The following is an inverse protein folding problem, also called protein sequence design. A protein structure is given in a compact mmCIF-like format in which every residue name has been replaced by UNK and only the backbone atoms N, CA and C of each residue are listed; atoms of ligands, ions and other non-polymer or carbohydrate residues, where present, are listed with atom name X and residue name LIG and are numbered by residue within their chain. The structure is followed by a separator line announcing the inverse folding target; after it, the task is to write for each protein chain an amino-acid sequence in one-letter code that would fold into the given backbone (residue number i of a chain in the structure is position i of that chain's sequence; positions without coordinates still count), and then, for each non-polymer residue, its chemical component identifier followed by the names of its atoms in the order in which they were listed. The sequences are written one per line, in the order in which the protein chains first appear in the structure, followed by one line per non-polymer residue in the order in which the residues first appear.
data_IF_609687553487
#
_entry.id   IF_609687553487
#
_cell.length_a   1.000
_cell.length_b   1.000
_cell.length_c   1.000
_cell.angle_alpha   90.00
_cell.angle_beta   90.00
_cell.angle_gamma   90.00
#
_symmetry.space_group_name_H-M   'P 1'
#
loop_
_entity.id
_entity.type
_entity.pdbx_description
1 polymer ?
#
# COMPACT_ATOMS: atom_id res chain seq x y z
N UNK A 1 -54.19 -11.48 -0.64
CA UNK A 1 -53.25 -10.64 -0.97
C UNK A 1 -51.96 -10.57 -0.40
N UNK A 2 -50.68 -11.14 -1.49
CA UNK A 2 -49.67 -11.78 -0.46
C UNK A 2 -48.74 -10.03 -0.98
N UNK A 3 -47.80 -9.93 -0.32
CA UNK A 3 -47.24 -8.43 -0.52
C UNK A 3 -46.68 -8.67 -1.55
N UNK A 4 -46.06 -8.33 -2.81
CA UNK A 4 -45.51 -8.56 -4.15
C UNK A 4 -43.66 -7.84 -3.32
N UNK A 5 -43.00 -8.90 -3.00
CA UNK A 5 -41.16 -8.20 -2.77
C UNK A 5 -41.06 -7.88 -4.14
N UNK A 6 -40.46 -6.49 -3.71
CA UNK A 6 -40.18 -5.71 -4.48
C UNK A 6 -38.47 -5.93 -5.31
N UNK A 7 -38.42 -6.73 -6.49
CA UNK A 7 -36.81 -6.91 -7.12
C UNK A 7 -36.80 -5.56 -7.69
N UNK A 8 -35.85 -4.63 -6.79
CA UNK A 8 -34.59 -3.79 -7.51
C UNK A 8 -33.96 -2.57 -6.35
N UNK A 9 -33.50 -3.06 -5.34
CA UNK A 9 -32.76 -2.31 -5.07
C UNK A 9 -31.14 -2.71 -4.99
N UNK A 10 -30.59 -2.71 -6.53
CA UNK A 10 -29.51 -2.72 -6.83
C UNK A 10 -28.75 -1.43 -6.22
N UNK A 11 -28.62 -1.56 -4.97
CA UNK A 11 -27.31 -0.33 -4.12
C UNK A 11 -26.03 -1.05 -5.31
N UNK A 12 -25.40 0.04 -5.23
CA UNK A 12 -24.15 0.50 -6.02
C UNK A 12 -23.59 0.44 -4.64
N UNK A 13 -22.49 -1.14 -5.07
CA UNK A 13 -22.01 -1.40 -3.57
C UNK A 13 -20.28 -1.06 -4.16
N UNK A 14 -19.49 0.21 -3.28
CA UNK A 14 -17.87 0.05 -3.74
C UNK A 14 -17.12 -0.89 -2.41
N UNK A 15 -16.26 -1.61 -3.07
CA UNK A 15 -15.38 -1.83 -2.00
C UNK A 15 -13.92 -1.49 -2.40
N UNK A 16 -13.74 -1.50 -1.45
CA UNK A 16 -11.88 -1.34 -1.31
C UNK A 16 -11.13 -1.80 -0.21
N UNK A 17 -10.37 -2.59 -0.71
CA UNK A 17 -8.82 -3.54 -0.28
C UNK A 17 -7.80 -3.02 -0.50
N UNK A 18 -6.59 -3.62 -0.12
CA UNK A 18 -5.35 -3.43 -0.39
C UNK A 18 -4.37 -4.86 -0.28
N UNK A 19 -3.65 -4.96 -1.38
CA UNK A 19 -3.25 -6.42 -1.33
C UNK A 19 -1.62 -5.92 -1.42
N UNK A 20 -0.90 -6.77 -0.73
CA UNK A 20 0.91 -6.69 -1.06
C UNK A 20 1.03 -8.12 -1.89
N UNK A 21 2.14 -6.71 -2.97
CA UNK A 21 2.71 -8.27 -3.88
C UNK A 21 4.27 -7.81 -3.76
N UNK A 22 4.85 -8.96 -3.20
CA UNK A 22 6.29 -8.97 -3.19
C UNK A 22 6.96 -9.57 -4.46
N UNK A 23 8.16 -9.01 -4.82
CA UNK A 23 8.69 -9.67 -5.99
C UNK A 23 10.13 -9.21 -5.73
N UNK A 24 11.01 -10.35 -6.10
CA UNK A 24 12.56 -10.50 -5.69
C UNK A 24 13.20 -9.17 -6.48
N UNK A 25 14.21 -8.54 -5.96
CA UNK A 25 15.01 -7.50 -7.01
C UNK A 25 15.66 -7.71 -7.73
N UNK A 26 16.11 -9.66 -8.01
CA UNK A 26 16.98 -9.66 -9.16
C UNK A 26 15.46 -9.79 -10.60
N UNK A 27 14.51 -10.09 -10.22
CA UNK A 27 13.66 -9.74 -11.12
C UNK A 27 13.13 -8.23 -11.74
N UNK A 28 13.56 -7.36 -11.03
CA UNK A 28 12.88 -6.16 -11.26
C UNK A 28 14.44 -5.41 -12.16
N UNK A 29 15.50 -5.85 -11.66
CA UNK A 29 16.76 -5.85 -12.50
C UNK A 29 16.95 -6.02 -13.51
N UNK A 30 16.76 -5.04 -14.79
CA UNK A 30 17.16 -5.23 -16.09
C UNK A 30 18.16 -5.71 -16.80
N UNK A 31 18.52 -7.31 -16.64
CA UNK A 31 19.77 -7.66 -17.60
C UNK A 31 20.01 -6.66 -18.81
N UNK A 32 20.33 -6.16 -19.06
CA UNK A 32 20.94 -5.51 -20.41
C UNK A 32 22.04 -4.29 -20.10
N UNK A 33 23.36 -5.09 -21.28
CA UNK A 33 24.47 -4.68 -21.49
C UNK A 33 24.18 -3.80 -22.83
N UNK A 34 23.51 -4.05 -23.43
CA UNK A 34 22.69 -3.43 -25.07
C UNK A 34 21.90 -2.76 -24.92
N UNK A 35 22.32 -1.51 -26.11
CA UNK A 35 20.92 -0.22 -25.99
C UNK A 35 20.02 -0.78 -26.70
N UNK A 36 19.60 -2.10 -26.60
CA UNK A 36 18.00 -2.61 -26.40
C UNK A 36 16.85 -2.34 -25.59
N UNK A 37 16.08 -1.74 -25.47
CA UNK A 37 15.27 -1.90 -24.14
C UNK A 37 14.01 -3.13 -24.56
N UNK A 38 15.31 -3.89 -23.60
CA UNK A 38 14.05 -4.76 -23.34
C UNK A 38 12.64 -4.82 -22.44
N UNK A 39 11.55 -4.87 -22.65
CA UNK A 39 10.91 -4.65 -21.72
C UNK A 39 10.51 -6.25 -21.47
N UNK A 40 10.70 -5.96 -20.14
CA UNK A 40 10.38 -7.48 -19.33
C UNK A 40 8.86 -7.15 -18.80
N UNK A 41 8.05 -8.57 -18.51
CA UNK A 41 6.68 -8.06 -17.68
C UNK A 41 6.70 -9.22 -16.91
N UNK A 42 6.33 -8.78 -15.87
CA UNK A 42 6.42 -9.81 -14.29
C UNK A 42 5.00 -10.13 -14.03
N UNK A 43 4.14 -11.13 -13.78
CA UNK A 43 2.78 -11.61 -13.37
C UNK A 43 2.69 -11.76 -11.94
N UNK A 44 2.35 -11.21 -11.03
CA UNK A 44 1.08 -11.60 -9.76
C UNK A 44 0.96 -13.18 -9.95
N UNK A 45 0.37 -13.51 -8.90
CA UNK A 45 -0.99 -15.04 -8.44
C UNK A 45 -1.72 -14.29 -9.20
N UNK A 46 -2.72 -15.30 -9.08
CA UNK A 46 -4.55 -15.14 -9.39
C UNK A 46 -5.02 -14.98 -8.61
N UNK A 47 -5.75 -13.78 -8.28
CA UNK A 47 -6.73 -13.70 -7.18
C UNK A 47 -7.59 -13.51 -7.41
N UNK A 48 -8.80 -14.08 -6.14
CA UNK A 48 -10.17 -14.00 -5.89
C UNK A 48 -10.66 -13.47 -5.35
N UNK A 49 -11.97 -12.66 -5.19
CA UNK A 49 -12.70 -13.02 -4.11
C UNK A 49 -13.88 -14.10 -3.35
N UNK A 50 -13.57 -13.95 -2.46
CA UNK A 50 -14.11 -14.96 -2.26
C UNK A 50 -16.46 -14.84 -1.80
N UNK A 51 -16.08 -13.27 -1.44
CA UNK A 51 -17.56 -12.68 -1.78
C UNK A 51 -18.11 -12.14 -2.88
N UNK A 52 -17.49 -12.43 -3.92
CA UNK A 52 -17.86 -11.73 -5.17
C UNK A 52 -17.51 -12.56 -5.93
N UNK A 53 -18.44 -13.27 -6.74
CA UNK A 53 -18.29 -14.48 -7.54
C UNK A 53 -18.29 -13.87 -8.97
N UNK A 54 -17.06 -14.88 -9.09
CA UNK A 54 -16.42 -14.51 -10.48
C UNK A 54 -15.09 -13.34 -10.76
N UNK A 55 -15.06 -13.01 -9.96
CA UNK A 55 -14.21 -11.69 -9.90
C UNK A 55 -12.66 -12.02 -9.29
N UNK A 56 -12.00 -12.25 -10.44
CA UNK A 56 -10.62 -12.82 -10.39
C UNK A 56 -9.82 -11.38 -10.99
N UNK A 57 -8.63 -11.48 -10.12
CA UNK A 57 -7.45 -10.45 -10.72
C UNK A 57 -6.25 -10.69 -10.94
N UNK A 58 -5.35 -10.13 -11.73
CA UNK A 58 -3.76 -10.50 -11.41
C UNK A 58 -3.58 -9.02 -11.77
N UNK A 59 -2.06 -8.78 -10.98
CA UNK A 59 -1.06 -7.80 -11.50
C UNK A 59 -0.48 -7.99 -12.12
N UNK A 60 0.00 -7.03 -13.02
CA UNK A 60 1.42 -6.90 -14.23
C UNK A 60 1.95 -5.81 -13.86
N UNK A 61 3.22 -6.15 -13.59
CA UNK A 61 4.27 -5.13 -13.88
C UNK A 61 5.03 -5.50 -15.17
N UNK A 62 5.56 -4.21 -16.03
CA UNK A 62 5.97 -4.17 -16.41
C UNK A 62 7.13 -3.20 -16.46
N UNK A 63 8.66 -3.66 -16.68
CA UNK A 63 9.83 -3.27 -16.30
C UNK A 63 10.28 -2.88 -17.71
N UNK A 64 10.62 -1.36 -17.82
CA UNK A 64 11.50 -0.84 -18.96
C UNK A 64 12.44 0.32 -18.58
N UNK A 65 12.13 1.48 -19.32
CA UNK A 65 12.46 2.84 -19.05
C UNK A 65 11.34 2.84 -17.60
N UNK A 66 10.87 3.00 -17.49
CA UNK A 66 9.74 3.56 -16.27
C UNK A 66 9.10 1.81 -15.92
N UNK A 67 8.39 1.86 -15.04
CA UNK A 67 8.23 0.59 -14.25
C UNK A 67 6.54 1.08 -14.85
N UNK A 68 5.84 -0.05 -15.14
CA UNK A 68 4.19 0.30 -15.36
C UNK A 68 3.57 -0.91 -14.68
N UNK A 69 2.39 -0.83 -13.60
CA UNK A 69 1.79 -1.59 -12.57
C UNK A 69 0.58 -1.12 -13.72
N UNK A 70 0.19 -1.98 -13.57
CA UNK A 70 -1.45 -2.43 -13.98
C UNK A 70 -2.47 -3.56 -13.23
N UNK A 71 -3.68 -3.96 -13.09
CA UNK A 71 -3.87 -4.92 -12.36
C UNK A 71 -5.20 -5.50 -14.14
N UNK A 72 -4.79 -6.40 -14.06
CA UNK A 72 -5.73 -7.49 -15.58
C UNK A 72 -6.76 -7.91 -14.64
N UNK A 73 -8.07 -7.68 -14.99
CA UNK A 73 -8.98 -8.35 -14.63
C UNK A 73 -9.93 -9.11 -16.08
N UNK A 74 -10.43 -10.58 -15.53
CA UNK A 74 -11.08 -11.79 -16.96
C UNK A 74 -12.45 -10.64 -16.97
N UNK A 75 -13.03 -10.32 -15.70
CA UNK A 75 -14.74 -10.75 -15.97
C UNK A 75 -15.14 -9.03 -15.85
N UNK A 76 -14.50 -8.11 -15.92
CA UNK A 76 -15.14 -6.83 -15.40
C UNK A 76 -14.42 -5.74 -15.72
N UNK A 77 -15.61 -4.60 -16.42
CA UNK A 77 -14.89 -3.02 -16.11
C UNK A 77 -15.28 -2.44 -15.10
N UNK A 78 -14.62 -3.05 -13.96
CA UNK A 78 -15.93 -3.05 -12.86
C UNK A 78 -14.64 -2.68 -11.28
N UNK A 79 -13.29 -2.83 -11.76
CA UNK A 79 -12.02 -2.74 -10.42
C UNK A 79 -11.11 -1.38 -11.48
N UNK A 80 -11.36 -0.72 -10.22
CA UNK A 80 -10.02 0.30 -10.15
C UNK A 80 -8.27 0.03 -9.63
N UNK A 81 -7.78 0.44 -10.08
CA UNK A 81 -6.41 0.82 -9.15
C UNK A 81 -6.48 1.79 -8.66
N UNK A 82 -6.73 2.33 -7.23
CA UNK A 82 -6.66 4.03 -6.99
C UNK A 82 -5.13 4.67 -6.52
N UNK A 83 -4.50 3.47 -6.21
CA UNK A 83 -3.13 3.86 -5.39
C UNK A 83 -2.68 2.50 -5.15
N UNK A 84 -1.06 2.95 -5.34
CA UNK A 84 0.18 2.09 -4.97
C UNK A 84 0.70 3.04 -4.11
N UNK A 85 1.60 1.76 -2.77
CA UNK A 85 3.08 2.25 -2.40
C UNK A 85 4.00 1.30 -2.80
N UNK A 86 5.19 1.62 -2.80
CA UNK A 86 6.36 1.02 -2.76
C UNK A 86 7.09 0.96 -1.92
N UNK A 87 7.28 -0.04 -1.12
CA UNK A 87 7.99 0.08 0.70
C UNK A 87 9.64 -0.54 0.03
N UNK A 88 10.76 0.11 0.10
CA UNK A 88 12.54 -0.38 -0.57
C UNK A 88 13.03 0.30 0.90
N UNK A 89 13.58 -0.80 1.81
CA UNK A 89 14.52 -0.42 2.20
C UNK A 89 13.92 0.75 3.78
N UNK A 90 12.34 0.36 4.02
CA UNK A 90 12.37 1.09 4.77
C UNK A 90 11.27 2.91 4.16
N UNK A 91 11.39 3.42 3.01
CA UNK A 91 11.48 4.28 2.25
C UNK A 91 10.06 3.96 1.46
N UNK A 92 9.19 4.56 1.70
CA UNK A 92 8.07 4.68 0.60
C UNK A 92 7.79 5.50 -0.86
N UNK A 93 7.90 5.11 -2.12
CA UNK A 93 7.36 5.90 -3.17
C UNK A 93 5.85 5.63 -3.46
N UNK A 94 4.93 6.41 -4.23
CA UNK A 94 4.00 6.49 -4.48
C UNK A 94 3.90 6.21 -5.70
N UNK A 95 3.15 5.52 -6.49
CA UNK A 95 3.46 5.39 -7.76
C UNK A 95 2.36 6.42 -8.40
N UNK A 96 2.44 7.08 -9.14
CA UNK A 96 2.03 8.34 -10.17
C UNK A 96 0.40 7.59 -10.83
N UNK A 97 -0.30 8.11 -10.78
CA UNK A 97 -1.50 7.82 -11.46
C UNK A 97 -1.13 8.52 -13.27
N UNK A 98 -1.24 7.76 -13.92
CA UNK A 98 -0.82 8.31 -15.53
C UNK A 98 -2.73 9.04 -15.37
N UNK A 99 -2.18 10.51 -15.55
CA UNK A 99 -3.50 11.50 -15.32
C UNK A 99 -4.59 10.85 -16.92
N UNK A 100 -3.76 10.82 -17.94
CA UNK A 100 -4.21 10.39 -19.19
C UNK A 100 -4.77 8.68 -19.48
N UNK A 101 -5.25 8.22 -18.35
CA UNK A 101 -5.25 6.64 -18.65
C UNK A 101 -6.47 6.56 -17.46
N UNK A 102 -7.88 5.86 -17.99
CA UNK A 102 -8.76 5.18 -17.63
C UNK A 102 -8.63 3.87 -16.89
N UNK A 103 -7.46 3.33 -16.91
CA UNK A 103 -7.47 2.04 -16.44
C UNK A 103 -6.08 2.03 -15.23
N UNK A 104 -5.69 2.63 -14.32
CA UNK A 104 -5.07 2.86 -13.15
C UNK A 104 -3.70 2.54 -13.45
N UNK A 105 -2.53 2.94 -14.59
CA UNK A 105 -1.53 2.79 -14.50
C UNK A 105 -0.74 3.43 -13.69
N UNK A 106 -0.04 2.60 -12.85
CA UNK A 106 0.89 3.22 -12.26
C UNK A 106 2.04 3.69 -12.78
N UNK A 107 3.10 4.61 -12.39
CA UNK A 107 4.26 4.64 -12.70
C UNK A 107 5.18 4.93 -12.07
N UNK A 108 6.62 4.31 -11.79
CA UNK A 108 7.69 4.44 -11.20
C UNK A 108 8.96 4.21 -11.52
N UNK A 109 9.48 5.31 -11.49
CA UNK A 109 10.57 5.69 -12.18
C UNK A 109 12.05 4.70 -11.87
N UNK A 110 13.08 3.95 -12.96
CA UNK A 110 13.90 3.21 -12.59
C UNK A 110 14.95 3.65 -11.19
N UNK A 111 15.21 4.88 -11.61
CA UNK A 111 16.38 5.51 -11.24
C UNK A 111 16.15 5.44 -9.74
N UNK A 112 14.82 4.98 -8.64
CA UNK A 112 14.68 5.06 -7.77
C UNK A 112 14.69 3.61 -7.46
N UNK A 113 15.37 2.12 -8.19
CA UNK A 113 15.68 1.12 -7.96
C UNK A 113 17.03 0.89 -8.29
N UNK A 114 17.52 2.08 -9.20
CA UNK A 114 19.14 1.86 -9.31
C UNK A 114 19.66 2.34 -8.26
N UNK A 115 19.16 3.40 -7.49
CA UNK A 115 19.89 4.48 -6.37
C UNK A 115 20.16 4.03 -5.29
N UNK A 116 18.83 2.62 -5.05
CA UNK A 116 19.03 2.40 -4.02
C UNK A 116 19.42 0.75 -3.49
N UNK A 117 20.53 0.50 -2.48
CA UNK A 117 20.87 -0.82 -2.34
C UNK A 117 20.19 -1.70 -1.47
N UNK A 118 19.50 -2.82 -2.48
CA UNK A 118 18.78 -3.12 -1.46
C UNK A 118 19.17 -4.11 -0.79
N UNK A 119 18.80 -3.82 0.84
CA UNK A 119 19.35 -4.79 1.41
C UNK A 119 18.41 -6.00 1.44
N UNK A 120 17.50 -5.77 1.22
CA UNK A 120 16.14 -7.09 0.99
C UNK A 120 16.31 -7.59 -0.08
N UNK A 121 16.32 -8.67 -0.01
CA UNK A 121 16.14 -9.02 -1.58
C UNK A 121 14.60 -9.16 -2.44
N UNK A 122 14.06 -8.39 -1.71
CA UNK A 122 12.39 -8.22 -2.46
C UNK A 122 11.60 -6.91 -2.47
N UNK A 123 11.47 -6.24 -3.09
CA UNK A 123 10.56 -5.14 -3.24
C UNK A 123 9.26 -5.48 -3.12
N UNK A 124 8.47 -4.52 -2.19
CA UNK A 124 7.19 -4.97 -1.29
C UNK A 124 5.98 -3.97 -2.31
N UNK A 125 5.30 -4.18 -3.48
CA UNK A 125 4.20 -3.02 -3.96
C UNK A 125 3.12 -3.45 -2.37
N UNK A 126 2.59 -2.62 -2.41
CA UNK A 126 1.40 -2.10 -1.16
C UNK A 126 0.39 -1.81 -2.43
N UNK A 127 -0.93 -2.46 -3.02
CA UNK A 127 -1.96 -1.79 -3.82
C UNK A 127 -3.17 -1.62 -3.29
N UNK A 128 -3.88 -0.71 -3.54
CA UNK A 128 -4.94 -0.06 -3.09
C UNK A 128 -5.68 -0.11 -4.66
N UNK A 129 -6.82 -0.95 -4.06
CA UNK A 129 -7.86 -1.53 -4.99
C UNK A 129 -9.69 -0.91 -4.56
N UNK A 130 -10.14 -0.70 -5.65
CA UNK A 130 -11.32 -0.33 -5.51
C UNK A 130 -12.24 -0.54 -6.50
N UNK A 131 -13.40 -1.67 -6.07
CA UNK A 131 -14.40 -2.29 -7.00
C UNK A 131 -15.62 -2.11 -7.05
N UNK A 132 -16.14 -1.28 -7.61
CA UNK A 132 -17.50 -0.61 -8.18
C UNK A 132 -18.48 -1.57 -8.96
N UNK A 133 -18.94 -2.67 -7.77
CA UNK A 133 -19.99 -3.77 -8.41
C UNK A 133 -21.28 -3.11 -8.22
N UNK A 134 -21.95 -3.19 -9.39
CA UNK A 134 -23.40 -3.44 -9.50
C UNK A 134 -23.37 -5.12 -9.16
N UNK A 135 -23.28 -6.21 -8.20
CA UNK A 135 -23.55 -7.17 -7.79
C UNK A 135 -24.24 -7.92 -6.68
N UNK A 136 -24.84 -8.87 -7.28
CA UNK A 136 -26.23 -9.33 -6.07
C UNK A 136 -24.90 -10.29 -4.97
N UNK A 137 -25.37 -9.66 -4.14
CA UNK A 137 -24.38 -10.15 -2.82
C UNK A 137 -24.37 -12.29 -2.38
N UNK A 138 -23.47 -12.64 -2.50
CA UNK A 138 -23.87 -13.86 -2.00
C UNK A 138 -23.12 -13.58 -0.28
N UNK A 139 -24.62 -13.50 0.56
CA UNK A 139 -24.09 -13.15 2.12
C UNK A 139 -24.22 -14.40 2.16
N UNK A 140 -22.77 -14.62 2.94
CA UNK A 140 -22.28 -15.81 3.89
C UNK A 140 -21.86 -15.23 5.33
N UNK A 141 -22.07 -15.78 6.56
CA UNK A 141 -21.48 -15.32 7.67
C UNK A 141 -20.53 -14.94 7.64
N UNK A 142 -19.44 -13.70 8.39
CA UNK A 142 -18.53 -13.48 8.51
C UNK A 142 -17.13 -14.46 9.59
N UNK A 143 -16.56 -14.62 9.27
CA UNK A 143 -15.58 -15.06 9.86
C UNK A 143 -14.89 -13.50 10.97
N UNK A 144 -14.07 -13.91 11.76
CA UNK A 144 -13.22 -13.07 12.36
C UNK A 144 -12.16 -12.73 11.29
N UNK A 145 -10.85 -11.76 11.34
CA UNK A 145 -9.94 -11.53 10.51
C UNK A 145 -8.78 -12.69 11.08
N UNK A 146 -8.13 -13.07 10.07
CA UNK A 146 -7.08 -13.82 10.40
C UNK A 146 -5.88 -13.33 9.36
N UNK A 147 -4.84 -12.40 9.61
CA UNK A 147 -3.36 -11.84 8.78
C UNK A 147 -2.32 -13.05 8.14
N UNK A 148 -3.11 -14.20 7.29
CA UNK A 148 -2.46 -14.77 6.57
C UNK A 148 -1.66 -14.14 5.67
N UNK A 149 -0.69 -13.96 5.30
CA UNK A 149 -0.28 -13.24 3.96
C UNK A 149 0.29 -14.50 2.97
N UNK A 150 0.06 -14.74 2.14
CA UNK A 150 0.23 -16.31 1.04
C UNK A 150 1.57 -16.08 0.91
N UNK A 151 2.73 -16.60 1.14
CA UNK A 151 3.76 -16.57 0.36
C UNK A 151 4.15 -17.43 -1.02
N UNK A 152 4.44 -16.91 -1.49
CA UNK A 152 4.43 -17.27 -3.58
C UNK A 152 5.56 -17.98 -3.44
N UNK A 153 5.12 -19.13 -4.16
CA UNK A 153 6.45 -20.43 -4.90
C UNK A 153 5.42 -20.41 -6.43
N UNK A 154 6.84 -20.48 -7.41
CA UNK A 154 7.24 -20.04 -8.53
C UNK A 154 5.69 -21.00 -9.46
N UNK A 155 5.76 -21.67 -9.40
CA UNK A 155 5.39 -22.87 -10.32
C UNK A 155 4.05 -23.49 -9.88
N UNK A 156 2.77 -22.80 -9.49
CA UNK A 156 1.71 -23.46 -9.96
C UNK A 156 0.84 -22.35 -10.05
N UNK A 157 -0.19 -22.01 -10.75
CA UNK A 157 -1.39 -21.26 -11.12
C UNK A 157 -2.25 -21.40 -9.31
N UNK A 158 -1.73 -20.56 -8.75
CA UNK A 158 -2.26 -21.36 -6.74
C UNK A 158 -3.51 -19.63 -6.80
N UNK A 159 -4.75 -20.20 -7.01
CA UNK A 159 -5.98 -18.68 -6.41
C UNK A 159 -5.57 -18.45 -5.44
N UNK A 160 -5.20 -17.27 -5.14
CA UNK A 160 -4.83 -16.75 -3.64
C UNK A 160 -6.33 -16.24 -3.38
N UNK A 161 -7.11 -17.12 -2.78
CA UNK A 161 -8.86 -16.09 -2.08
C UNK A 161 -8.47 -15.45 -0.95
N UNK A 162 -8.90 -14.23 -0.85
CA UNK A 162 -9.32 -13.72 -0.05
C UNK A 162 -10.79 -13.29 0.44
N UNK A 163 -10.65 -12.73 1.95
CA UNK A 163 -11.84 -12.11 2.09
C UNK A 163 -11.80 -11.16 2.28
N UNK A 164 -12.27 -10.01 1.48
CA UNK A 164 -12.40 -8.73 1.85
C UNK A 164 -13.51 -8.13 2.62
N UNK A 165 -13.53 -7.06 3.77
CA UNK A 165 -13.98 -6.55 4.60
C UNK A 165 -15.13 -5.87 3.39
N UNK A 166 -16.16 -5.98 3.43
CA UNK A 166 -17.06 -4.91 3.03
C UNK A 166 -17.07 -3.92 4.05
N UNK A 167 -16.29 -2.75 3.41
CA UNK A 167 -16.04 -1.66 4.05
C UNK A 167 -17.27 -0.37 3.65
N UNK A 168 -18.44 -0.61 4.08
CA UNK A 168 -19.06 0.32 4.09
C UNK A 168 -18.77 1.75 4.35
N UNK A 169 -18.98 3.00 4.02
CA UNK A 169 -18.99 4.44 4.47
C UNK A 169 -18.86 4.13 6.21
N UNK A 170 -20.39 3.53 6.66
CA UNK A 170 -20.66 3.55 7.90
C UNK A 170 -19.53 2.69 8.97
N UNK A 171 -18.81 1.76 8.54
CA UNK A 171 -17.97 0.66 8.88
C UNK A 171 -16.62 1.65 8.73
N UNK A 172 -16.07 2.05 8.10
CA UNK A 172 -14.69 3.10 8.58
C UNK A 172 -15.28 3.79 9.82
N UNK A 173 -16.01 4.07 10.33
CA UNK A 173 -16.17 4.80 11.77
C UNK A 173 -17.21 4.75 12.32
N UNK A 174 -16.73 3.27 12.99
CA UNK A 174 -18.01 2.96 14.19
C UNK A 174 -17.66 3.34 15.15
N UNK A 175 -16.57 3.82 15.74
CA UNK A 175 -15.93 4.60 17.07
C UNK A 175 -15.43 5.78 17.18
N UNK A 176 -15.53 6.62 15.85
CA UNK A 176 -14.35 7.81 15.74
C UNK A 176 -13.46 7.52 14.85
N UNK A 177 -12.66 8.67 14.40
CA UNK A 177 -11.47 8.39 13.55
C UNK A 177 -10.43 7.83 13.74
N UNK A 178 -9.99 6.31 13.44
CA UNK A 178 -9.18 5.68 12.96
C UNK A 178 -8.11 5.47 12.29
N UNK A 179 -7.10 6.40 12.47
CA UNK A 179 -6.26 6.88 11.45
C UNK A 179 -5.45 5.57 10.56
N UNK A 180 -5.44 4.81 11.39
CA UNK A 180 -4.57 3.55 10.38
C UNK A 180 -5.26 3.04 9.90
N UNK A 181 -6.41 2.71 9.91
CA UNK A 181 -7.69 2.27 9.08
C UNK A 181 -7.80 2.88 7.71
N UNK A 182 -7.90 4.30 7.90
CA UNK A 182 -7.85 5.33 7.41
C UNK A 182 -6.57 4.99 6.43
N UNK A 183 -5.48 5.03 7.01
CA UNK A 183 -4.17 5.26 5.76
C UNK A 183 -4.34 3.47 5.13
N UNK A 184 -4.84 2.26 5.68
CA UNK A 184 -4.87 1.10 5.00
C UNK A 184 -5.68 1.25 3.97
N UNK A 185 -7.24 2.21 3.64
CA UNK A 185 -8.09 2.12 2.48
C UNK A 185 -7.74 3.00 1.85
N UNK A 186 -6.75 4.00 2.17
CA UNK A 186 -6.83 5.51 1.11
C UNK A 186 -5.27 5.56 1.12
N UNK A 187 -4.39 4.97 1.67
CA UNK A 187 -3.21 5.13 1.44
C UNK A 187 -3.01 6.70 1.57
N UNK A 188 -3.48 7.29 2.13
CA UNK A 188 -3.49 8.86 3.12
C UNK A 188 -4.20 8.94 4.28
N UNK A 189 -3.57 10.10 5.21
CA UNK A 189 -3.61 10.29 6.72
C UNK A 189 -4.41 11.65 6.39
N UNK A 190 -5.96 12.03 6.35
CA UNK A 190 -6.41 13.18 6.69
C UNK A 190 -5.55 14.00 7.82
N UNK A 191 -5.63 15.49 7.44
CA UNK A 191 -4.95 15.80 8.34
C UNK A 191 -3.30 16.36 9.42
N UNK A 192 -2.72 15.07 8.35
CA UNK A 192 -1.39 14.79 9.31
C UNK A 192 -0.28 15.38 10.05
N UNK A 193 -0.09 15.22 11.11
CA UNK A 193 0.42 16.47 12.01
C UNK A 193 1.24 15.61 12.46
N UNK A 194 2.74 16.36 12.46
CA UNK A 194 3.74 15.63 13.25
C UNK A 194 3.29 14.62 15.08
N UNK A 195 2.63 15.18 15.54
CA UNK A 195 1.34 14.71 16.98
C UNK A 195 1.42 13.15 16.64
N UNK A 196 0.16 13.35 15.37
CA UNK A 196 -0.50 12.37 15.17
C UNK A 196 0.64 11.43 14.54
N UNK A 197 1.82 12.01 13.43
CA UNK A 197 2.90 11.08 13.06
C UNK A 197 3.54 10.25 14.43
N UNK A 198 4.12 10.74 15.39
CA UNK A 198 4.30 10.71 16.66
C UNK A 198 3.61 9.19 17.01
N UNK A 199 1.81 9.46 17.22
CA UNK A 199 1.18 8.38 17.96
C UNK A 199 0.79 7.08 17.19
N UNK A 200 0.96 7.25 15.86
CA UNK A 200 1.11 6.64 14.62
C UNK A 200 1.80 5.39 14.23
N UNK A 201 3.47 6.33 14.45
CA UNK A 201 4.42 4.75 14.66
C UNK A 201 4.29 4.13 15.61
N UNK A 202 4.18 4.30 16.53
CA UNK A 202 4.01 3.39 17.62
C UNK A 202 3.10 2.31 17.50
N UNK A 203 2.11 2.43 17.19
CA UNK A 203 0.72 1.76 16.85
C UNK A 203 1.38 0.85 15.73
N UNK A 204 1.57 1.32 14.33
CA UNK A 204 2.68 0.93 13.21
C UNK A 204 3.50 -0.15 13.41
N UNK A 205 4.01 0.13 14.55
CA UNK A 205 5.22 -0.63 15.30
C UNK A 205 4.56 -2.15 15.98
N UNK A 206 3.84 -1.91 17.10
CA UNK A 206 2.73 -3.18 17.40
C UNK A 206 2.52 -3.65 16.36
N UNK A 207 1.73 -3.20 15.65
CA UNK A 207 1.03 -4.04 14.67
C UNK A 207 1.42 -4.47 13.07
N UNK A 208 2.99 -4.26 13.48
CA UNK A 208 4.23 -4.89 12.21
C UNK A 208 3.59 -4.42 10.93
N UNK A 209 3.25 -2.71 10.80
CA UNK A 209 3.01 -2.27 9.68
C UNK A 209 3.80 -1.27 9.00
N UNK A 210 5.23 -1.93 8.40
CA UNK A 210 5.94 -1.23 7.99
C UNK A 210 5.80 -0.36 6.83
N UNK A 211 4.53 -0.35 6.04
CA UNK A 211 4.40 0.80 5.30
C UNK A 211 3.91 2.23 6.46
N UNK A 212 3.04 1.87 7.34
CA UNK A 212 2.52 3.08 8.21
C UNK A 212 3.82 3.31 8.59
N UNK A 213 4.52 2.62 9.64
CA UNK A 213 6.08 3.07 9.95
C UNK A 213 6.77 3.73 9.07
N UNK A 214 6.74 3.21 7.92
CA UNK A 214 7.51 4.24 6.93
C UNK A 214 7.15 5.92 6.99
N UNK A 215 5.75 5.56 6.56
CA UNK A 215 4.82 6.62 5.77
C UNK A 215 5.35 7.62 6.87
N UNK A 216 5.58 7.65 8.51
CA UNK A 216 5.69 8.39 9.52
C UNK A 216 6.82 9.04 9.73
N UNK A 217 7.89 8.14 9.23
CA UNK A 217 8.90 8.26 9.14
C UNK A 217 9.73 9.36 9.09
N UNK A 218 9.46 9.24 7.50
CA UNK A 218 9.26 10.05 6.50
C UNK A 218 8.79 11.51 6.74
N UNK A 219 7.57 11.35 7.40
CA UNK A 219 6.79 12.51 7.68
C UNK A 219 7.72 14.01 8.70
N UNK A 220 7.55 12.82 9.81
CA UNK A 220 8.12 13.19 11.00
C UNK A 220 10.05 13.69 10.61
N UNK A 221 10.64 13.28 9.52
CA UNK A 221 12.15 13.14 9.40
C UNK A 221 11.83 14.91 8.74
N UNK A 222 10.98 15.32 7.63
CA UNK A 222 10.86 15.99 6.86
C UNK A 222 10.66 17.37 7.78
N UNK A 223 9.67 17.14 9.31
CA UNK A 223 9.07 18.34 9.47
C UNK A 223 9.97 18.34 11.28
N UNK A 224 11.01 18.22 10.85
CA UNK A 224 11.82 18.03 12.53
C UNK A 224 11.78 19.83 12.83
N UNK A 225 12.06 19.73 14.13
CA UNK A 225 11.94 21.06 14.83
C UNK A 225 12.79 21.09 15.71
N UNK A 226 12.95 22.36 16.52
CA UNK A 226 13.79 22.52 17.72
C UNK A 226 12.77 21.78 18.98
N UNK A 227 11.52 22.12 18.47
CA UNK A 227 10.64 22.44 19.73
C UNK A 227 9.80 20.39 19.64
N UNK A 228 10.19 19.64 18.80
CA UNK A 228 9.38 18.67 18.56
C UNK A 228 10.70 17.30 18.57
N UNK A 229 11.75 17.66 18.18
CA UNK A 229 12.75 16.37 17.97
C UNK A 229 12.85 15.71 19.11
N UNK A 230 12.70 16.31 20.47
CA UNK A 230 12.65 15.09 21.25
C UNK A 230 11.97 14.27 21.30
N UNK A 231 11.10 14.53 21.60
CA UNK A 231 9.63 13.86 21.62
C UNK A 231 9.62 12.89 20.05
N UNK A 232 10.10 12.94 18.87
CA UNK A 232 10.38 12.42 17.68
C UNK A 232 11.35 11.18 17.96
N UNK A 233 12.49 11.45 18.91
CA UNK A 233 13.71 11.04 18.91
C UNK A 233 13.48 9.88 19.91
N UNK A 234 12.55 10.29 21.01
CA UNK A 234 11.74 9.00 21.95
C UNK A 234 11.17 8.40 20.88
N UNK A 235 9.99 8.56 20.76
CA UNK A 235 8.95 7.58 19.90
C UNK A 235 9.72 6.59 19.05
N UNK A 236 10.90 7.03 18.07
CA UNK A 236 11.79 6.49 17.01
C UNK A 236 12.39 5.54 17.50
N UNK A 237 13.25 5.52 18.78
CA UNK A 237 13.80 4.61 19.63
C UNK A 237 13.23 3.59 20.06
N UNK A 238 11.51 4.14 20.06
CA UNK A 238 10.99 3.37 21.04
C UNK A 238 10.41 1.88 20.20
N UNK A 239 9.94 2.73 18.99
CA UNK A 239 9.29 1.91 16.93
C UNK A 239 10.27 1.48 16.44
N UNK A 240 11.59 1.52 17.07
CA UNK A 240 12.92 0.76 16.04
C UNK A 240 12.79 1.93 14.86
N UNK A 241 12.45 2.79 14.86
CA UNK A 241 12.41 3.36 13.57
C UNK A 241 14.39 4.18 13.31
N UNK A 242 14.94 3.05 12.81
CA UNK A 242 17.16 3.93 13.16
C UNK A 242 17.06 4.65 12.18
N UNK A 243 16.43 4.64 11.16
CA UNK A 243 16.94 5.72 9.72
C UNK A 243 15.85 7.10 10.93
N UNK A 244 14.58 6.99 11.29
CA UNK A 244 14.43 8.68 11.94
C UNK A 244 15.50 8.90 13.38
N UNK A 245 15.65 7.82 14.05
CA UNK A 245 16.36 8.04 15.03
C UNK A 245 17.61 8.63 14.49
N UNK A 246 18.56 8.52 13.55
CA UNK A 246 19.51 8.92 13.15
C UNK A 246 19.08 10.48 12.43
N UNK A 247 18.68 10.66 11.58
CA UNK A 247 17.96 11.86 11.60
C UNK A 247 18.13 12.54 12.57
N UNK A 248 17.31 12.30 13.71
CA UNK A 248 17.24 13.59 14.64
C UNK A 248 18.27 13.75 15.52
N UNK A 249 19.41 12.55 15.75
CA UNK A 249 20.47 12.93 16.17
C UNK A 249 21.55 13.97 15.48
N UNK A 250 21.22 13.71 13.82
CA UNK A 250 21.76 14.33 13.17
C UNK A 250 21.67 16.17 13.13
N UNK A 251 20.25 16.24 13.22
CA UNK A 251 19.36 17.51 13.60
C UNK A 251 19.80 18.20 15.06
N UNK A 252 19.85 17.43 16.19
CA UNK A 252 20.26 18.01 17.29
C UNK A 252 22.05 18.59 17.01
N UNK A 253 22.94 17.30 16.38
CA UNK A 253 24.19 18.15 16.19
C UNK A 253 24.08 19.29 15.77
N UNK A 254 23.45 19.26 14.60
CA UNK A 254 23.81 20.51 13.66
C UNK A 254 23.41 22.04 14.34
N UNK A 255 21.73 21.59 15.46
CA UNK A 255 21.89 22.81 16.06
C UNK A 255 22.53 22.88 17.12
N UNK A 256 23.31 22.24 17.37
CA UNK A 256 24.70 22.16 18.77
C UNK A 256 26.06 23.09 18.08
N UNK A 257 26.24 23.12 17.02
CA UNK A 257 26.94 23.62 16.39
C UNK A 257 26.63 24.99 16.23
N UNK A 258 25.42 25.93 16.41
CA UNK A 258 25.40 27.01 15.99
C UNK A 258 25.23 27.55 17.14
N UNK A 259 25.94 27.62 18.09
CA UNK A 259 26.52 28.18 19.38
C UNK A 259 27.92 28.91 18.81
N UNK A 260 28.27 30.36 18.03
CA UNK A 260 29.24 30.62 18.64
C UNK A 260 28.64 32.31 19.25
N UNK A 261 29.73 32.23 20.16
CA UNK A 261 29.95 33.33 21.23
C UNK A 261 29.71 35.02 20.61
#
# INVERSE_FOLDING_TARGET
MSPSASENDITAMSYRFAVKWSIPVEDLKSSSSSDEIITRTLRSNRYRFKNIENLYFTFILTCGKDFIMRVENWNSRKMFQDDALILIEDRIYRLKCNPNNTLGRLIFDQDVLDQNSFKDDKVTFHCIMSIHAQAKLVVSEFPPFRTAYPEVNRNKAEIVEFESLVVTEEDLYPHGYDAVNDFRYSSSIPDFSVKLAISLIGEAHKRHDPILKALCSEYLMENLTTENVAAVLKQSLESEAKDLSQSCADFLNEQCKIVPH
#
